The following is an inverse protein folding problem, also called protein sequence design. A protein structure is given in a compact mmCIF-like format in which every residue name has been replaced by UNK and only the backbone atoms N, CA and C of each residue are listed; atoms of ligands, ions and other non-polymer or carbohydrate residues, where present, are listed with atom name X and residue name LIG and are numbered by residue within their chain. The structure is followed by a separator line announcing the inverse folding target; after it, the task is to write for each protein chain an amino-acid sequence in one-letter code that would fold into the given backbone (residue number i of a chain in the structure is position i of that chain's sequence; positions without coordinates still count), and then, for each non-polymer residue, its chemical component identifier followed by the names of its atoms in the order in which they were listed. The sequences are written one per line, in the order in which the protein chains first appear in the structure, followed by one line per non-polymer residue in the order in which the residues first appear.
data_IF_562216885365
#
_entry.id   IF_562216885365
#
_cell.length_a   1.000
_cell.length_b   1.000
_cell.length_c   1.000
_cell.angle_alpha   90.00
_cell.angle_beta   90.00
_cell.angle_gamma   90.00
#
_symmetry.space_group_name_H-M   'P 1'
#
loop_
_entity.id
_entity.type
_entity.pdbx_description
1 polymer ?
#
# COMPACT_ATOMS: atom_id res chain seq x y z
N UNK A 1 27.82 25.21 -62.41
CA UNK A 1 27.75 26.05 -61.48
C UNK A 1 28.21 25.27 -60.96
N UNK A 2 29.04 23.88 -60.46
CA UNK A 2 30.85 24.42 -59.88
C UNK A 2 30.62 25.00 -58.66
N UNK A 3 31.34 25.04 -57.37
CA UNK A 3 31.76 24.99 -56.25
C UNK A 3 31.16 24.70 -55.20
N UNK A 4 31.69 23.69 -54.45
CA UNK A 4 32.89 23.61 -53.24
C UNK A 4 33.08 23.81 -52.29
N UNK A 5 33.44 22.93 -51.22
CA UNK A 5 34.61 22.94 -49.88
C UNK A 5 34.31 24.46 -49.46
N UNK A 6 33.77 24.05 -47.96
CA UNK A 6 34.15 23.83 -46.96
C UNK A 6 34.43 24.51 -45.68
N UNK A 7 35.37 24.21 -44.51
CA UNK A 7 34.93 23.43 -43.60
C UNK A 7 35.10 24.15 -41.93
N UNK A 8 34.78 23.41 -41.14
CA UNK A 8 35.13 23.35 -39.45
C UNK A 8 35.57 24.67 -38.73
N UNK A 9 35.51 24.23 -37.37
CA UNK A 9 35.89 25.20 -36.24
C UNK A 9 34.83 25.69 -35.78
N UNK A 10 34.79 25.80 -34.25
CA UNK A 10 35.29 25.33 -33.45
C UNK A 10 34.26 24.88 -32.25
N UNK A 11 35.35 23.73 -31.44
CA UNK A 11 35.14 23.72 -30.16
C UNK A 11 36.19 24.33 -29.07
N UNK A 12 35.36 24.91 -28.30
CA UNK A 12 36.53 25.31 -27.13
C UNK A 12 35.75 24.98 -26.07
N UNK A 13 37.22 23.98 -25.26
CA UNK A 13 36.62 23.12 -24.22
C UNK A 13 37.12 24.41 -22.75
N UNK A 14 36.20 24.85 -21.89
CA UNK A 14 36.04 25.70 -21.03
C UNK A 14 35.69 25.32 -19.54
N UNK A 15 36.17 24.43 -19.06
CA UNK A 15 35.67 23.70 -17.60
C UNK A 15 35.86 25.45 -16.92
N UNK A 16 34.70 25.75 -15.76
CA UNK A 16 34.58 26.36 -14.25
C UNK A 16 33.70 25.31 -13.65
N UNK A 17 34.84 24.87 -12.97
CA UNK A 17 34.34 23.86 -11.80
C UNK A 17 33.62 24.42 -10.51
N UNK A 18 32.70 24.69 -10.02
CA UNK A 18 32.37 25.02 -8.76
C UNK A 18 30.29 24.70 -8.49
N UNK A 19 30.63 23.04 -7.82
CA UNK A 19 30.06 22.74 -7.15
C UNK A 19 30.40 23.39 -5.48
N UNK A 20 28.89 24.02 -5.05
CA UNK A 20 29.19 23.54 -3.84
C UNK A 20 27.53 22.93 -3.16
N UNK A 21 27.59 22.13 -2.20
CA UNK A 21 26.60 22.02 -0.73
C UNK A 21 24.85 22.47 -1.20
N UNK A 22 24.42 21.12 -1.21
CA UNK A 22 23.79 20.60 -0.55
C UNK A 22 23.11 21.03 0.46
N UNK A 23 22.41 21.42 1.43
CA UNK A 23 21.53 21.14 2.58
C UNK A 23 20.88 20.26 2.30
N UNK A 24 20.50 19.22 2.90
CA UNK A 24 19.52 18.24 2.75
C UNK A 24 17.92 19.04 3.60
N UNK A 25 16.88 18.22 3.67
CA UNK A 25 15.73 18.75 4.32
C UNK A 25 14.65 19.11 3.76
N UNK A 26 13.54 18.39 2.79
CA UNK A 26 12.36 18.72 2.53
C UNK A 26 12.15 17.37 1.96
N UNK A 27 11.73 16.83 3.13
CA UNK A 27 10.47 15.37 3.13
C UNK A 27 10.14 15.23 1.62
N UNK A 28 10.12 13.29 1.79
CA UNK A 28 9.12 12.34 1.07
C UNK A 28 9.32 12.51 -0.02
N UNK A 29 9.97 11.62 -0.89
CA UNK A 29 9.47 10.87 -1.68
C UNK A 29 8.18 10.37 -2.29
N UNK A 30 7.29 11.17 -2.68
CA UNK A 30 6.35 9.73 -3.21
C UNK A 30 7.09 8.54 -4.33
N UNK A 31 6.32 7.47 -4.09
CA UNK A 31 6.87 6.46 -4.94
C UNK A 31 6.10 6.18 -6.55
N UNK A 32 6.89 5.69 -7.19
CA UNK A 32 6.99 5.13 -8.54
C UNK A 32 6.52 5.66 -9.41
N UNK A 33 7.58 5.43 -10.62
CA UNK A 33 6.71 5.71 -12.31
C UNK A 33 6.24 3.89 -12.33
N UNK A 34 4.91 3.92 -12.19
CA UNK A 34 4.20 3.13 -12.77
C UNK A 34 3.60 3.75 -14.14
N UNK A 35 3.88 3.76 -15.27
CA UNK A 35 3.25 4.10 -16.49
C UNK A 35 1.89 3.58 -17.18
N UNK A 36 0.43 4.03 -16.53
CA UNK A 36 -0.06 3.24 -17.05
C UNK A 36 -0.62 4.36 -17.93
N UNK A 37 -0.79 4.23 -19.38
CA UNK A 37 -1.63 4.28 -20.82
C UNK A 37 -2.69 4.71 -20.41
N UNK A 38 -3.35 5.77 -20.71
CA UNK A 38 -4.76 6.52 -20.62
C UNK A 38 -5.57 7.67 -20.43
N UNK A 39 -5.60 8.29 -21.67
CA UNK A 39 -6.60 9.67 -21.54
C UNK A 39 -7.43 9.29 -20.63
N UNK A 40 -6.80 10.26 -19.48
CA UNK A 40 -7.81 10.42 -18.21
C UNK A 40 -9.44 10.79 -18.50
N UNK A 41 -9.74 10.04 -17.70
CA UNK A 41 -11.11 10.55 -17.38
C UNK A 41 -10.85 11.59 -16.20
N UNK A 42 -10.73 12.70 -17.23
CA UNK A 42 -9.82 13.72 -16.05
C UNK A 42 -10.73 14.56 -14.83
N UNK A 43 -12.03 14.64 -15.43
CA UNK A 43 -12.98 15.45 -14.32
C UNK A 43 -13.18 14.26 -13.18
N UNK A 44 -13.27 12.69 -13.15
CA UNK A 44 -13.24 11.93 -12.58
C UNK A 44 -12.64 11.46 -11.98
N UNK A 45 -11.58 11.94 -12.50
CA UNK A 45 -9.58 11.54 -12.00
C UNK A 45 -9.27 12.54 -10.64
N UNK A 46 -9.60 13.60 -11.59
CA UNK A 46 -9.62 15.11 -10.52
C UNK A 46 -10.68 15.00 -9.24
N UNK A 47 -11.69 14.49 -9.36
CA UNK A 47 -12.66 14.57 -8.76
C UNK A 47 -12.37 13.48 -7.15
N UNK A 48 -11.92 12.30 -7.76
CA UNK A 48 -11.07 11.09 -6.80
C UNK A 48 -10.23 11.57 -6.30
N UNK A 49 -8.78 12.37 -6.81
CA UNK A 49 -8.44 12.71 -6.50
C UNK A 49 -8.62 14.09 -4.95
N UNK A 50 -9.31 14.66 -5.04
CA UNK A 50 -10.00 15.60 -4.17
C UNK A 50 -10.58 15.22 -3.22
N UNK A 51 -11.40 14.09 -3.48
CA UNK A 51 -11.74 13.14 -2.16
C UNK A 51 -11.05 12.27 -1.15
N UNK A 52 -9.62 11.97 -2.16
CA UNK A 52 -8.33 11.06 -1.56
C UNK A 52 -8.15 12.16 -0.61
N UNK A 53 -7.53 13.30 -0.95
CA UNK A 53 -6.36 14.47 -0.44
C UNK A 53 -7.10 14.87 0.89
N UNK A 54 -8.88 14.67 1.05
CA UNK A 54 -9.82 15.38 2.28
C UNK A 54 -9.61 14.33 2.73
N UNK A 55 -10.10 12.91 2.43
CA UNK A 55 -10.59 11.46 3.35
C UNK A 55 -9.39 10.52 3.62
N UNK A 56 -8.57 10.77 3.34
CA UNK A 56 -7.65 9.46 3.19
C UNK A 56 -7.06 9.19 4.92
N UNK A 57 -6.40 10.42 4.96
CA UNK A 57 -5.39 10.77 6.40
C UNK A 57 -6.97 10.89 7.47
N UNK A 58 -8.06 11.08 7.36
CA UNK A 58 -9.25 11.03 8.62
C UNK A 58 -9.54 9.60 8.76
N UNK A 59 -9.86 9.07 7.39
CA UNK A 59 -10.67 7.57 7.47
C UNK A 59 -9.34 6.87 8.18
N UNK A 60 -7.97 6.89 7.75
CA UNK A 60 -6.83 5.82 8.14
C UNK A 60 -6.76 6.08 9.74
N UNK A 61 -6.64 7.27 10.05
CA UNK A 61 -6.44 7.56 11.42
C UNK A 61 -8.04 7.16 12.35
N UNK A 62 -9.35 6.98 11.84
CA UNK A 62 -10.20 6.78 12.62
C UNK A 62 -10.12 5.14 12.83
N UNK A 63 -9.91 4.39 11.60
CA UNK A 63 -9.58 3.00 11.23
C UNK A 63 -8.56 2.22 12.04
N UNK A 64 -7.35 3.26 12.23
CA UNK A 64 -6.28 2.58 13.09
C UNK A 64 -6.58 2.46 15.04
N UNK A 65 -7.14 3.61 15.21
CA UNK A 65 -8.12 3.25 16.49
C UNK A 65 -8.90 2.69 16.72
N UNK A 66 -9.75 1.86 15.47
CA UNK A 66 -10.75 1.29 15.44
C UNK A 66 -10.68 -0.57 15.52
N UNK A 67 -9.24 -0.56 14.74
CA UNK A 67 -8.31 -1.80 14.81
C UNK A 67 -7.79 -1.49 15.40
N UNK A 68 -7.44 -0.77 16.23
CA UNK A 68 -5.92 -1.21 17.01
C UNK A 68 -4.58 -1.32 16.52
N UNK A 69 -4.40 -1.10 14.77
CA UNK A 69 -3.68 -2.09 14.22
C UNK A 69 -3.54 -1.18 12.87
N UNK A 70 -2.32 -0.37 13.04
CA UNK A 70 -2.06 1.02 11.93
C UNK A 70 -2.28 0.12 10.24
N UNK A 71 -1.42 -0.59 10.46
CA UNK A 71 -0.89 -1.97 8.81
C UNK A 71 -2.01 -2.13 8.43
N UNK A 72 -3.00 -3.30 9.03
CA UNK A 72 -4.40 -3.66 8.81
C UNK A 72 -5.23 -2.14 8.83
N UNK A 73 -5.24 -0.81 9.30
CA UNK A 73 -6.05 0.03 8.98
C UNK A 73 -5.44 0.76 7.56
N UNK A 74 -4.61 0.99 7.09
CA UNK A 74 -3.95 0.80 5.74
C UNK A 74 -4.30 0.52 4.38
N UNK A 75 -4.71 -1.16 4.59
CA UNK A 75 -5.26 -2.10 3.82
C UNK A 75 -6.76 -1.73 3.70
N UNK A 76 -6.74 -1.61 4.73
CA UNK A 76 -8.79 -1.23 4.47
C UNK A 76 -9.05 0.06 4.34
N UNK A 77 -8.30 1.02 4.41
CA UNK A 77 -8.29 2.77 4.01
C UNK A 77 -8.30 2.51 1.83
N UNK A 78 -7.15 1.40 1.90
CA UNK A 78 -6.88 1.48 0.41
C UNK A 78 -8.07 0.28 -0.46
N UNK A 79 -8.42 -0.64 0.20
CA UNK A 79 -9.65 -1.07 -0.37
C UNK A 79 -10.75 -0.43 -0.47
N UNK A 80 -11.05 0.77 0.74
CA UNK A 80 -12.34 1.11 0.19
C UNK A 80 -11.96 2.64 -0.70
N UNK A 81 -11.17 3.12 -0.90
CA UNK A 81 -10.77 3.48 -2.23
C UNK A 81 -11.07 2.94 -3.48
N UNK A 82 -10.25 2.10 -3.41
CA UNK A 82 -10.14 1.19 -5.07
C UNK A 82 -11.50 0.58 -4.85
N UNK A 83 -12.94 0.54 -4.00
CA UNK A 83 -13.74 0.20 -4.25
C UNK A 83 -14.72 1.61 -4.87
N UNK A 84 -14.16 2.73 -4.21
CA UNK A 84 -15.29 3.89 -4.74
C UNK A 84 -14.46 4.34 -6.02
N UNK A 85 -13.07 3.86 -6.36
CA UNK A 85 -12.73 4.04 -7.82
C UNK A 85 -13.20 3.08 -8.89
N UNK A 86 -13.61 1.88 -8.19
CA UNK A 86 -14.38 1.09 -9.38
C UNK A 86 -15.42 1.08 -9.45
N UNK A 87 -16.51 1.88 -8.58
CA UNK A 87 -17.73 1.79 -8.20
C UNK A 87 -18.56 2.92 -9.95
N UNK A 88 -19.57 2.36 -10.52
CA UNK A 88 -19.90 3.07 -11.83
C UNK A 88 -21.02 4.24 -10.47
N UNK A 89 -20.35 5.46 -11.15
CA UNK A 89 -20.86 6.59 -10.14
C UNK A 89 -20.36 7.42 -9.53
N UNK A 90 -20.50 8.34 -9.20
CA UNK A 90 -20.42 8.90 -8.12
C UNK A 90 -21.42 8.73 -6.43
N UNK A 91 -21.07 8.19 -5.45
CA UNK A 91 -21.87 8.59 -4.46
C UNK A 91 -22.22 9.96 -3.99
N UNK A 92 -23.76 10.06 -3.93
CA UNK A 92 -24.22 11.46 -2.75
C UNK A 92 -23.25 12.57 -2.07
N UNK A 93 -23.14 10.84 -0.95
CA UNK A 93 -21.81 11.71 0.22
C UNK A 93 -20.65 10.70 0.10
N UNK A 94 -20.03 10.76 -0.17
CA UNK A 94 -18.45 10.04 -0.67
C UNK A 94 -18.03 10.00 0.63
N UNK A 95 -17.88 10.68 1.82
CA UNK A 95 -17.36 10.45 3.13
C UNK A 95 -18.24 9.39 3.96
N UNK A 96 -19.52 9.77 4.14
CA UNK A 96 -20.23 8.70 4.97
C UNK A 96 -20.22 7.45 4.10
N UNK A 97 -20.24 7.03 2.93
CA UNK A 97 -19.81 6.22 1.86
C UNK A 97 -18.61 5.31 2.47
N UNK A 98 -17.43 6.27 2.54
CA UNK A 98 -16.02 5.37 2.34
C UNK A 98 -16.31 4.74 3.81
N UNK A 99 -17.17 5.45 4.80
CA UNK A 99 -16.78 5.15 6.41
C UNK A 99 -17.58 3.60 6.60
N UNK A 100 -18.95 3.70 5.89
CA UNK A 100 -19.53 2.37 5.55
C UNK A 100 -18.60 1.56 5.33
N UNK A 101 -18.06 1.61 3.97
CA UNK A 101 -17.71 0.48 3.37
C UNK A 101 -16.43 -0.25 4.19
N UNK A 102 -15.65 0.98 4.80
CA UNK A 102 -14.64 1.02 5.43
C UNK A 102 -14.74 -0.33 7.08
N UNK A 103 -15.79 0.82 7.35
CA UNK A 103 -16.43 -0.27 8.75
C UNK A 103 -16.89 -1.59 8.05
N UNK A 104 -17.57 -1.94 7.56
CA UNK A 104 -17.94 -3.26 6.65
C UNK A 104 -16.57 -4.69 6.82
N UNK A 105 -15.35 -3.53 6.26
CA UNK A 105 -14.55 -4.01 5.63
C UNK A 105 -13.44 -4.66 7.15
N UNK A 106 -14.04 -3.30 8.12
CA UNK A 106 -12.97 -4.16 9.65
C UNK A 106 -13.96 -4.65 10.45
N UNK A 107 -15.36 -4.88 10.18
CA UNK A 107 -16.14 -6.13 11.18
C UNK A 107 -16.14 -7.68 10.44
N UNK A 108 -15.57 -7.35 8.54
CA UNK A 108 -15.19 -8.66 8.22
C UNK A 108 -13.55 -9.33 9.01
N UNK A 109 -12.96 -8.40 8.90
CA UNK A 109 -11.34 -8.88 9.48
C UNK A 109 -11.49 -8.97 10.60
N UNK A 110 -11.92 -8.77 11.40
CA UNK A 110 -12.20 -9.12 12.82
C UNK A 110 -12.51 -10.38 13.15
N UNK A 111 -13.80 -10.73 12.60
CA UNK A 111 -14.67 -12.24 12.10
C UNK A 111 -14.23 -13.19 12.02
N UNK A 112 -12.89 -12.93 10.27
CA UNK A 112 -12.03 -13.89 9.97
C UNK A 112 -10.63 -14.02 10.78
N UNK A 113 -10.13 -13.21 11.84
CA UNK A 113 -8.94 -13.06 12.86
C UNK A 113 -9.33 -14.22 13.50
N UNK A 114 -10.59 -13.39 14.55
CA UNK A 114 -11.37 -14.58 15.23
C UNK A 114 -11.51 -16.13 15.13
N UNK A 115 -12.02 -16.33 13.62
CA UNK A 115 -12.38 -17.88 13.20
C UNK A 115 -11.27 -18.23 12.82
N UNK A 116 -10.34 -17.74 12.67
CA UNK A 116 -8.86 -18.65 12.43
C UNK A 116 -8.09 -18.83 13.78
N UNK A 117 -8.36 -18.24 14.82
CA UNK A 117 -7.66 -18.14 16.14
C UNK A 117 -8.47 -19.33 16.66
N UNK A 118 -9.63 -19.62 16.22
CA UNK A 118 -10.53 -20.71 16.55
C UNK A 118 -10.26 -22.23 16.27
N UNK A 119 -9.71 -22.05 14.91
CA UNK A 119 -9.50 -22.76 14.27
C UNK A 119 -7.94 -23.57 14.36
N UNK A 120 -6.76 -22.38 14.99
CA UNK A 120 -5.90 -22.96 15.13
C UNK A 120 -6.07 -23.07 16.73
N UNK A 121 -6.64 -22.74 17.64
CA UNK A 121 -6.75 -23.40 18.70
C UNK A 121 -7.60 -25.12 18.81
N UNK A 122 -8.32 -25.19 17.74
CA UNK A 122 -8.64 -26.73 17.65
C UNK A 122 -8.15 -27.59 17.41
N UNK A 123 -7.14 -27.08 16.33
CA UNK A 123 -5.67 -27.64 15.56
C UNK A 123 -4.97 -28.11 16.52
N UNK A 124 -4.28 -27.61 17.50
CA UNK A 124 -3.59 -27.46 18.28
C UNK A 124 -3.83 -28.36 19.67
N UNK A 125 -5.26 -28.55 19.88
CA UNK A 125 -5.54 -29.33 20.62
C UNK A 125 -5.73 -30.81 20.36
N UNK A 126 -6.06 -30.87 18.73
CA UNK A 126 -6.00 -32.15 18.38
C UNK A 126 -4.75 -32.66 18.24
N UNK A 127 -3.40 -31.96 18.09
CA UNK A 127 -2.18 -32.49 18.03
C UNK A 127 -1.37 -33.11 19.06
N UNK A 128 -1.69 -32.22 20.45
CA UNK A 128 -1.42 -32.68 21.46
C UNK A 128 -2.37 -34.07 21.99
N UNK A 129 -2.95 -34.42 21.80
CA UNK A 129 -3.59 -35.64 21.67
C UNK A 129 -3.08 -37.00 21.03
N UNK A 130 -2.35 -36.28 19.75
CA UNK A 130 -1.80 -36.94 19.06
C UNK A 130 -0.27 -37.94 19.04
N UNK A 131 0.42 -37.07 19.82
CA UNK A 131 1.72 -37.58 20.40
C UNK A 131 1.52 -38.61 21.29
N UNK A 132 2.15 -39.81 20.43
CA UNK A 132 2.04 -41.07 21.84
C UNK A 132 3.44 -40.75 22.69
N UNK A 133 2.81 -40.62 24.44
CA UNK A 133 3.64 -40.72 25.02
C UNK A 133 5.26 -41.72 24.89
N UNK A 134 6.28 -41.02 24.41
CA UNK A 134 7.43 -42.09 24.32
C UNK A 134 7.78 -42.89 25.64
N UNK A 135 7.33 -44.30 25.44
CA UNK A 135 7.80 -44.99 26.45
C UNK A 135 9.08 -44.42 27.03
N UNK A 136 9.52 -44.52 27.94
CA UNK A 136 10.85 -44.50 28.47
C UNK A 136 11.69 -46.20 28.31
N UNK A 137 13.12 -46.05 28.25
CA UNK A 137 13.58 -46.62 27.59
C UNK A 137 14.35 -47.69 28.52
N UNK A 138 14.06 -49.32 27.60
CA UNK A 138 14.51 -50.48 28.07
C UNK A 138 15.90 -50.67 27.43
N UNK A 139 16.98 -50.30 27.78
CA UNK A 139 18.18 -50.34 27.62
C UNK A 139 18.89 -51.17 29.03
N UNK A 140 18.23 -52.32 29.62
CA UNK A 140 19.05 -53.11 30.61
C UNK A 140 20.77 -53.82 30.29
N UNK A 141 21.57 -53.24 30.56
CA UNK A 141 23.09 -54.07 29.78
C UNK A 141 22.94 -55.06 30.70
N UNK A 142 23.69 -56.19 29.98
CA UNK A 142 24.51 -57.19 30.92
C UNK A 142 25.20 -58.08 29.41
#
# INVERSE_FOLDING_TARGET
MRASLGPALRNDPGQTRGEPANPAQARGEPADPIQAQGEPNSRRDAWFRAVFDDQFASLHRYLARFTGDPEVAGELAQEAFIRLYRRRGRPDQPKAWLFTVAMNLARNAKTKASRQRRLLTLERSTHVLSDPPGAPGTTCGS
#
